data_IF_238037626795
#
_entry.id   IF_238037626795
#
_cell.length_a   1.000
_cell.length_b   1.000
_cell.length_c   1.000
_cell.angle_alpha   90.00
_cell.angle_beta   90.00
_cell.angle_gamma   90.00
#
_symmetry.space_group_name_H-M   'P 1'
#
loop_
_entity.id
_entity.type
_entity.pdbx_description
1 polymer ?
#
# COMPACT_ATOMS: atom_id res chain seq x y z
N UNK A 1 2.06 -15.83 5.72
CA UNK A 1 3.48 -15.10 6.48
C UNK A 1 3.27 -16.08 8.08
N UNK A 2 3.55 -16.65 8.34
CA UNK A 2 4.22 -17.80 9.59
C UNK A 2 4.83 -16.45 10.36
N UNK A 3 4.32 -16.03 11.28
CA UNK A 3 4.60 -15.33 12.33
C UNK A 3 5.58 -16.34 12.91
N UNK A 4 6.97 -16.08 13.36
CA UNK A 4 7.83 -16.59 14.44
C UNK A 4 7.43 -16.17 15.61
N UNK A 5 8.05 -17.44 16.68
CA UNK A 5 7.73 -17.51 17.65
C UNK A 5 8.83 -16.73 18.57
N UNK A 6 9.43 -15.60 17.50
CA UNK A 6 10.76 -15.07 18.42
C UNK A 6 10.38 -13.40 17.52
N UNK A 7 10.25 -13.16 18.93
CA UNK A 7 9.40 -11.44 18.38
C UNK A 7 10.34 -10.41 17.85
N UNK A 8 11.76 -10.71 17.74
CA UNK A 8 13.13 -9.64 17.38
C UNK A 8 13.12 -10.39 16.15
N UNK A 9 12.97 -11.77 15.88
CA UNK A 9 12.99 -11.74 14.37
C UNK A 9 11.94 -11.40 13.82
N UNK A 10 11.02 -11.24 14.08
CA UNK A 10 9.56 -10.98 13.42
C UNK A 10 9.65 -9.29 12.98
N UNK A 11 10.06 -8.44 14.13
CA UNK A 11 10.48 -7.32 14.14
C UNK A 11 11.71 -6.67 12.99
N UNK A 12 12.67 -7.55 12.95
CA UNK A 12 13.98 -7.25 12.03
C UNK A 12 12.89 -7.54 10.41
N UNK A 13 12.57 -8.74 10.35
CA UNK A 13 11.23 -8.70 9.23
C UNK A 13 10.40 -7.97 8.68
N UNK A 14 9.59 -7.33 9.38
CA UNK A 14 9.03 -5.50 9.43
C UNK A 14 9.76 -4.93 9.40
N UNK A 15 10.95 -4.62 9.69
CA UNK A 15 11.79 -3.22 9.71
C UNK A 15 12.42 -3.48 8.43
N UNK A 16 12.92 -4.69 7.78
CA UNK A 16 13.45 -4.86 6.36
C UNK A 16 12.35 -4.52 5.11
N UNK A 17 10.99 -5.23 5.40
CA UNK A 17 10.00 -4.58 4.62
C UNK A 17 10.01 -3.12 4.77
N UNK A 18 9.88 -2.70 5.94
CA UNK A 18 9.61 -1.18 5.83
C UNK A 18 10.64 -0.35 4.79
N UNK A 19 11.91 -0.80 5.39
CA UNK A 19 13.01 -0.17 4.16
C UNK A 19 12.99 -0.73 2.87
N UNK A 20 12.68 -1.50 2.55
CA UNK A 20 12.11 -1.74 1.05
C UNK A 20 11.28 -0.69 0.16
N UNK A 21 10.35 -0.91 1.29
CA UNK A 21 9.25 0.18 1.21
C UNK A 21 9.39 1.41 0.57
N UNK A 22 10.56 1.90 1.68
CA UNK A 22 10.72 3.27 2.05
C UNK A 22 11.74 3.71 0.98
N UNK A 23 12.91 3.01 0.27
CA UNK A 23 13.40 2.45 -0.72
C UNK A 23 12.35 2.91 -2.59
N UNK A 24 11.74 2.27 -1.80
CA UNK A 24 10.88 2.10 -3.27
C UNK A 24 9.68 3.35 -2.91
N UNK A 25 10.11 4.68 -2.77
CA UNK A 25 9.14 5.66 -2.17
C UNK A 25 7.45 5.60 -1.63
N UNK A 26 7.27 4.04 -1.74
CA UNK A 26 5.86 3.45 -1.10
C UNK A 26 6.14 3.82 0.77
N UNK A 27 6.18 5.18 1.31
CA UNK A 27 5.83 6.15 2.29
C UNK A 27 5.14 5.54 3.04
N UNK A 28 3.70 5.47 2.50
CA UNK A 28 2.33 5.08 3.40
C UNK A 28 2.78 3.29 4.11
N UNK A 29 2.76 2.44 3.08
CA UNK A 29 3.28 1.23 3.64
C UNK A 29 4.30 0.82 4.20
N UNK A 30 5.80 1.84 3.63
CA UNK A 30 7.06 1.71 4.87
C UNK A 30 6.44 1.84 6.54
N UNK A 31 5.43 3.15 6.24
CA UNK A 31 4.87 3.67 7.71
C UNK A 31 4.43 2.67 8.62
N UNK A 32 3.54 1.85 7.81
CA UNK A 32 2.78 0.18 8.76
C UNK A 32 3.72 -0.41 8.77
N UNK A 33 4.61 -1.01 8.22
CA UNK A 33 6.01 -1.66 8.65
C UNK A 33 6.57 -1.39 9.80
N UNK A 34 7.01 -0.64 9.93
CA UNK A 34 7.52 0.77 10.81
C UNK A 34 6.80 0.34 12.26
N UNK A 35 5.26 0.73 12.25
CA UNK A 35 4.32 0.50 13.09
C UNK A 35 5.00 -1.13 13.63
N UNK A 36 4.49 -2.25 12.60
CA UNK A 36 4.28 -3.41 13.03
C UNK A 36 5.73 -3.72 13.38
N UNK A 37 6.91 -3.42 13.38
CA UNK A 37 8.33 -3.34 14.28
C UNK A 37 8.41 -2.63 15.60
N UNK A 38 7.63 -1.31 15.48
CA UNK A 38 7.54 -0.89 16.73
C UNK A 38 6.65 -1.69 17.62
N UNK A 39 5.65 -2.62 17.36
CA UNK A 39 5.20 -3.19 18.51
C UNK A 39 5.32 -4.61 19.15
N UNK A 40 6.88 -5.07 18.31
CA UNK A 40 7.37 -6.24 18.68
C UNK A 40 8.80 -5.91 19.38
N UNK A 41 8.99 -4.64 19.06
CA UNK A 41 10.11 -4.09 19.48
C UNK A 41 9.98 -3.62 21.25
N UNK A 42 10.77 -4.09 22.26
CA UNK A 42 11.25 -3.56 23.54
C UNK A 42 11.62 -1.98 23.12
N UNK A 43 10.82 -1.40 23.95
CA UNK A 43 10.80 0.22 24.15
C UNK A 43 11.87 0.60 24.28
N UNK A 44 12.84 -0.06 25.35
CA UNK A 44 14.10 0.64 26.17
C UNK A 44 15.52 0.24 25.19
N UNK A 45 14.81 -0.27 23.27
CA UNK A 45 15.81 -0.53 22.80
C UNK A 45 16.55 0.65 21.65
N UNK A 46 17.82 0.71 21.88
CA UNK A 46 17.94 1.61 20.24
C UNK A 46 17.55 1.85 19.74
N UNK A 47 17.40 0.56 18.98
CA UNK A 47 16.47 0.66 17.47
C UNK A 47 15.31 0.72 17.74
N UNK A 48 14.52 0.50 18.62
CA UNK A 48 12.96 1.31 18.94
C UNK A 48 13.12 2.90 19.04
N UNK A 49 13.76 3.54 19.81
CA UNK A 49 13.99 4.63 19.50
C UNK A 49 14.07 5.37 18.07
N UNK A 50 15.14 4.66 17.53
CA UNK A 50 15.63 5.31 15.70
C UNK A 50 14.83 4.94 15.16
N UNK A 51 13.74 3.68 15.03
CA UNK A 51 12.60 3.35 14.05
C UNK A 51 11.16 4.29 14.71
N UNK A 52 11.09 4.74 15.88
CA UNK A 52 9.91 5.40 15.88
C UNK A 52 10.37 7.37 15.86
N UNK A 53 11.65 7.60 15.29
CA UNK A 53 12.01 8.62 15.16
C UNK A 53 11.76 8.66 13.71
N UNK A 54 12.08 7.32 12.94
CA UNK A 54 11.98 7.34 11.42
C UNK A 54 10.55 7.58 10.88
N UNK A 55 9.67 6.61 11.89
CA UNK A 55 8.32 6.42 12.14
C UNK A 55 7.79 7.90 11.74
N UNK A 56 8.19 8.71 12.80
CA UNK A 56 7.38 10.40 13.37
C UNK A 56 7.81 11.26 11.97
N UNK A 57 9.48 10.82 11.36
CA UNK A 57 9.70 11.90 10.37
C UNK A 57 8.64 11.68 9.45
N UNK A 58 8.55 10.38 9.03
CA UNK A 58 7.63 9.75 7.59
C UNK A 58 6.02 10.03 7.38
N UNK A 59 5.79 10.39 8.59
CA UNK A 59 4.18 11.53 8.73
C UNK A 59 4.50 12.51 8.10
N UNK A 60 5.40 13.28 8.25
CA UNK A 60 5.49 14.71 7.51
C UNK A 60 5.80 14.31 6.14
N UNK A 61 5.98 13.44 5.34
CA UNK A 61 6.63 12.76 3.98
C UNK A 61 5.74 12.24 3.50
N UNK A 62 4.81 11.33 4.53
CA UNK A 62 3.28 11.13 3.28
C UNK A 62 2.52 12.17 3.70
N UNK A 63 2.45 13.40 4.34
CA UNK A 63 1.39 14.42 4.00
C UNK A 63 1.80 15.24 3.01
N UNK A 64 3.42 15.73 2.71
CA UNK A 64 3.46 16.48 1.46
C UNK A 64 3.79 16.16 0.88
N UNK A 65 4.19 14.60 0.31
CA UNK A 65 4.11 13.66 -0.59
C UNK A 65 2.18 13.87 -1.31
N UNK A 66 1.69 13.62 -0.38
CA UNK A 66 -0.02 13.66 -0.73
C UNK A 66 -0.48 14.79 -1.47
N UNK A 67 0.09 15.63 -0.56
CA UNK A 67 -0.24 17.49 -1.10
C UNK A 67 -0.19 17.55 -2.94
N UNK A 68 1.38 16.83 -2.62
CA UNK A 68 2.20 17.57 -3.82
C UNK A 68 1.29 16.74 -5.31
N UNK A 69 1.34 15.67 -4.80
CA UNK A 69 0.75 14.35 -5.62
C UNK A 69 -1.04 15.03 -6.26
N UNK A 70 -1.53 15.42 -5.33
CA UNK A 70 -2.88 16.03 -5.39
C UNK A 70 -3.03 17.04 -6.56
N UNK A 71 -2.28 17.67 -5.66
CA UNK A 71 -1.85 19.34 -6.24
C UNK A 71 -1.72 19.57 -7.86
N UNK A 72 -0.68 18.81 -7.85
CA UNK A 72 0.05 18.62 -9.53
C UNK A 72 -0.85 17.30 -10.10
N UNK A 73 -1.69 16.51 -9.84
CA UNK A 73 -2.78 15.99 -10.35
C UNK A 73 -3.64 16.97 -10.80
N UNK A 74 -4.22 18.13 -9.57
CA UNK A 74 -5.18 18.69 -10.30
C UNK A 74 -4.69 19.70 -11.40
N UNK A 75 -3.32 20.39 -10.93
CA UNK A 75 -3.18 21.41 -11.84
C UNK A 75 -3.09 21.01 -13.40
N UNK A 76 -2.40 19.56 -13.59
CA UNK A 76 -2.27 18.93 -14.52
C UNK A 76 -3.89 18.51 -15.74
N UNK A 77 -4.45 17.92 -14.74
CA UNK A 77 -6.22 18.30 -15.35
C UNK A 77 -6.70 19.69 -15.42
N UNK A 78 -6.28 20.88 -15.06
CA UNK A 78 -6.58 22.11 -15.43
C UNK A 78 -5.91 22.09 -16.58
N UNK A 79 -5.00 21.85 -16.56
CA UNK A 79 -3.82 22.78 -18.23
C UNK A 79 -4.55 21.77 -18.98
N UNK A 80 -5.13 20.76 -19.02
CA UNK A 80 -5.86 20.11 -20.29
C UNK A 80 -7.16 20.79 -21.34
N UNK A 81 -7.16 20.57 -22.34
CA UNK A 81 -8.23 21.25 -23.22
C UNK A 81 -9.38 20.10 -23.06
N UNK A 82 -10.45 20.85 -22.79
CA UNK A 82 -11.81 20.51 -22.13
C UNK A 82 -12.23 18.99 -22.94
N UNK A 83 -11.75 18.86 -24.37
CA UNK A 83 -12.21 17.55 -24.81
C UNK A 83 -11.16 16.45 -23.63
N UNK A 84 -9.65 16.32 -23.91
CA UNK A 84 -8.60 15.57 -23.06
C UNK A 84 -9.27 15.22 -21.68
N UNK A 85 -9.80 16.80 -21.12
CA UNK A 85 -10.53 16.17 -19.54
C UNK A 85 -11.37 15.53 -19.32
N UNK A 86 -12.22 15.50 -20.58
CA UNK A 86 -13.45 14.73 -20.37
C UNK A 86 -12.93 12.80 -20.96
N UNK A 87 -12.05 13.16 -21.61
CA UNK A 87 -11.54 11.36 -22.13
C UNK A 87 -10.67 11.43 -20.70
N UNK A 88 -10.27 12.01 -20.31
CA UNK A 88 -9.28 11.73 -18.94
C UNK A 88 -10.46 11.52 -17.49
N UNK A 89 -11.55 11.87 -17.41
CA UNK A 89 -12.09 11.57 -16.56
C UNK A 89 -13.14 10.24 -16.81
N UNK A 90 -13.19 9.95 -17.99
CA UNK A 90 -13.86 8.53 -18.59
C UNK A 90 -12.70 7.20 -18.36
N UNK A 91 -11.31 7.69 -18.71
CA UNK A 91 -11.23 6.60 -18.30
C UNK A 91 -10.24 6.82 -16.71
N UNK A 92 -10.63 7.81 -15.74
CA UNK A 92 -10.45 7.33 -14.31
C UNK A 92 -11.63 7.01 -13.89
N UNK A 93 -12.75 6.70 -14.73
CA UNK A 93 -14.15 6.07 -13.90
C UNK A 93 -14.06 4.76 -14.22
N UNK A 94 -13.72 4.33 -15.57
CA UNK A 94 -13.39 3.05 -15.79
C UNK A 94 -12.73 2.53 -14.88
N UNK A 95 -11.32 2.92 -14.55
CA UNK A 95 -10.88 2.53 -13.66
C UNK A 95 -11.35 2.20 -12.70
N UNK A 96 -11.64 3.31 -11.75
CA UNK A 96 -12.83 3.49 -10.80
C UNK A 96 -13.60 2.13 -10.91
N UNK A 97 -13.89 1.95 -11.37
CA UNK A 97 -15.07 0.66 -11.66
C UNK A 97 -15.12 -0.73 -11.66
N UNK A 98 -13.55 -0.79 -12.15
CA UNK A 98 -13.24 -1.97 -12.33
C UNK A 98 -12.42 -2.52 -10.86
N UNK A 99 -11.97 -1.20 -9.96
CA UNK A 99 -11.22 -1.17 -8.93
C UNK A 99 -12.48 -1.51 -7.74
N UNK A 100 -13.63 -0.59 -7.68
CA UNK A 100 -14.80 -0.99 -7.24
C UNK A 100 -15.23 -2.22 -7.35
N UNK A 101 -15.33 -2.96 -8.32
CA UNK A 101 -16.04 -4.11 -8.58
C UNK A 101 -15.06 -5.17 -8.26
N UNK A 102 -13.84 -4.98 -7.90
CA UNK A 102 -12.56 -5.95 -7.56
C UNK A 102 -12.87 -6.17 -5.89
N UNK A 103 -12.95 -4.95 -5.76
CA UNK A 103 -13.11 -4.60 -3.81
C UNK A 103 -14.10 -5.15 -3.42
N UNK A 104 -15.73 -5.18 -4.42
CA UNK A 104 -16.74 -5.49 -4.12
C UNK A 104 -17.11 -7.28 -3.92
N UNK A 105 -16.09 -7.68 -4.91
CA UNK A 105 -15.82 -9.66 -5.05
C UNK A 105 -14.82 -10.00 -4.17
N UNK A 106 -13.74 -9.45 -2.98
CA UNK A 106 -12.98 -9.39 -2.26
C UNK A 106 -14.18 -9.40 -1.04
N UNK A 107 -14.86 -8.57 -1.08
CA UNK A 107 -15.47 -8.21 0.54
C UNK A 107 -16.53 -9.42 0.83
N UNK A 108 -17.05 -10.14 -0.54
CA UNK A 108 -18.26 -10.95 -0.98
C UNK A 108 -17.53 -12.40 -0.80
N UNK A 109 -16.39 -12.44 -1.14
CA UNK A 109 -15.36 -13.73 -0.34
C UNK A 109 -14.99 -13.97 0.66
N UNK A 110 -14.41 -12.00 1.13
CA UNK A 110 -14.26 -12.80 2.72
C UNK A 110 -15.37 -12.52 4.14
N UNK A 111 -16.48 -12.12 3.34
CA UNK A 111 -17.75 -12.29 4.09
C UNK A 111 -17.84 -14.02 4.25
N UNK A 112 -18.10 -14.54 3.04
CA UNK A 112 -18.36 -15.92 3.11
C UNK A 112 -17.30 -16.58 3.70
N UNK A 113 -16.32 -16.75 3.46
CA UNK A 113 -15.14 -17.29 4.35
C UNK A 113 -15.58 -17.31 5.78
N UNK A 114 -15.29 -15.88 6.93
CA UNK A 114 -16.27 -15.31 8.01
C UNK A 114 -17.52 -16.56 8.36
N UNK A 115 -19.09 -16.03 7.62
CA UNK A 115 -19.47 -16.97 7.48
C UNK A 115 -19.52 -18.68 7.42
N UNK A 116 -18.45 -19.49 6.74
CA UNK A 116 -18.04 -20.47 6.92
C UNK A 116 -17.25 -21.05 7.89
N UNK A 117 -16.12 -20.38 8.47
CA UNK A 117 -15.92 -20.51 9.95
C UNK A 117 -17.05 -20.30 10.70
N UNK A 118 -17.88 -19.60 10.45
CA UNK A 118 -19.13 -19.28 11.79
C UNK A 118 -19.70 -20.65 11.87
N UNK A 119 -20.25 -21.26 10.64
CA UNK A 119 -20.96 -22.04 10.73
C UNK A 119 -19.78 -23.58 11.11
N UNK A 120 -18.56 -23.48 10.96
CA UNK A 120 -18.32 -24.51 11.12
C UNK A 120 -17.78 -24.64 12.98
N UNK A 121 -17.66 -23.42 13.66
CA UNK A 121 -17.24 -23.36 14.64
C UNK A 121 -18.72 -23.93 15.74
N UNK A 122 -19.63 -23.55 14.91
CA UNK A 122 -21.19 -24.06 15.40
C UNK A 122 -21.65 -25.18 15.35
N UNK A 123 -21.26 -26.05 14.23
CA UNK A 123 -21.08 -27.52 13.95
C UNK A 123 -19.95 -28.37 14.90
N UNK A 124 -18.97 -27.91 15.55
CA UNK A 124 -18.21 -28.88 16.12
C UNK A 124 -18.73 -29.35 17.74
N UNK A 125 -20.05 -28.97 17.75
CA UNK A 125 -20.43 -29.85 19.43
C UNK A 125 -21.51 -30.34 19.56
N UNK A 126 -21.33 -31.52 18.61
CA UNK A 126 -22.81 -32.99 18.76
C UNK A 126 -21.52 -33.95 18.24
N UNK A 127 -20.20 -33.97 18.51
CA UNK A 127 -19.87 -36.00 18.42
C UNK A 127 -20.52 -36.44 19.45
N UNK A 128 -21.32 -37.51 19.50
CA UNK A 128 -22.27 -38.50 19.61
C UNK A 128 -20.82 -39.45 20.48
N UNK A 129 -20.66 -39.01 21.81
CA UNK A 129 -20.07 -40.30 22.74
C UNK A 129 -20.18 -41.48 22.30
N UNK A 130 -19.61 -42.51 21.70
CA UNK A 130 -20.15 -43.74 21.51
C UNK A 130 -19.21 -44.17 22.57
N UNK A 131 -19.46 -44.82 23.62
CA UNK A 131 -18.76 -45.31 24.60
C UNK A 131 -18.79 -46.89 24.19
N UNK A 132 -17.86 -47.70 23.63
CA UNK A 132 -17.61 -48.89 23.68
C UNK A 132 -16.40 -49.65 23.99
N UNK A 133 -17.01 -50.34 25.37
CA UNK A 133 -15.70 -50.55 26.33
C UNK A 133 -14.73 -51.60 25.86
N UNK A 134 -14.69 -51.48 24.45
CA UNK A 134 -13.30 -52.47 23.85
C UNK A 134 -12.23 -51.86 23.73
N UNK A 135 -11.31 -51.57 24.18
CA UNK A 135 -9.92 -51.49 24.18
C UNK A 135 -9.13 -51.49 22.82
N UNK A 136 -9.51 -52.08 21.50
CA UNK A 136 -8.73 -51.94 20.43
C UNK A 136 -9.34 -50.63 19.55
N UNK A 137 -7.92 -50.04 18.93
CA UNK A 137 -8.17 -49.13 17.34
C UNK A 137 -8.66 -49.21 16.97
N UNK A 138 -9.92 -47.83 16.33
CA UNK A 138 -10.72 -48.85 15.30
C UNK A 138 -10.16 -48.11 14.23
N UNK A 139 -9.51 -48.95 13.26
CA UNK A 139 -9.07 -48.16 11.85
C UNK A 139 -9.57 -47.43 11.40
N UNK A 140 -9.32 -46.13 11.10
CA UNK A 140 -9.81 -45.00 10.41
C UNK A 140 -10.47 -45.43 9.22
N UNK A 141 -11.90 -45.24 8.77
CA UNK A 141 -12.68 -45.55 7.63
C UNK A 141 -12.05 -44.75 6.27
N UNK A 142 -10.93 -44.02 6.46
CA UNK A 142 -10.20 -43.40 5.24
C UNK A 142 -8.42 -44.06 5.39
N UNK A 143 -8.94 -45.12 6.01
CA UNK A 143 -7.59 -46.15 4.93
C UNK A 143 -8.23 -46.74 4.02
N UNK A 144 -7.04 -47.18 2.97
CA UNK A 144 -7.43 -47.50 1.64
C UNK A 144 -7.20 -48.79 2.09
N UNK A 145 -8.15 -49.71 0.57
CA UNK A 145 -8.11 -50.96 1.10
C UNK A 145 -6.84 -51.63 0.81
N UNK A 146 -6.41 -52.34 2.01
CA UNK A 146 -5.48 -53.42 1.45
C UNK A 146 -5.32 -54.47 0.69
N UNK A 147 -5.27 -54.50 -0.38
CA UNK A 147 -5.40 -55.35 -1.48
C UNK A 147 -4.20 -55.49 -1.58
N UNK A 148 -3.18 -57.20 -1.08
CA UNK A 148 -2.93 -57.87 -1.93
C UNK A 148 -2.17 -58.13 -3.07
N UNK A 149 -2.04 -56.95 -3.84
CA UNK A 149 -1.43 -57.16 -4.73
C UNK A 149 -0.21 -55.70 -5.27
N UNK A 150 0.83 -56.15 -4.45
CA UNK A 150 1.68 -54.90 -4.71
C UNK A 150 3.40 -56.12 -5.07
N UNK A 151 3.52 -56.10 -6.07
CA UNK A 151 4.84 -56.48 -7.05
C UNK A 151 5.04 -55.34 -5.69
N UNK A 152 6.33 -55.76 -4.67
CA UNK A 152 7.21 -54.78 -4.32
C UNK A 152 8.72 -54.24 -5.00
N UNK A 153 8.69 -53.20 -5.34
CA UNK A 153 10.10 -52.31 -5.90
C UNK A 153 10.77 -51.97 -4.83
N UNK A 154 11.63 -52.58 -4.35
CA UNK A 154 12.25 -51.95 -2.91
C UNK A 154 13.12 -50.60 -3.08
N UNK A 155 12.02 -49.62 -3.12
CA UNK A 155 12.85 -48.39 -2.74
C UNK A 155 11.29 -47.63 -2.47
N UNK A 156 11.58 -46.72 -1.50
CA UNK A 156 10.72 -45.91 -1.19
C UNK A 156 9.31 -45.62 -1.22
N UNK A 157 8.62 -44.82 -0.09
CA UNK A 157 6.66 -44.58 0.03
C UNK A 157 6.61 -44.20 -1.24
N UNK A 158 5.48 -45.23 -2.08
CA UNK A 158 4.80 -44.78 -3.32
C UNK A 158 3.75 -44.26 -2.70
N UNK A 159 3.89 -42.59 -3.19
CA UNK A 159 2.94 -42.07 -2.69
C UNK A 159 1.46 -41.90 -3.29
N UNK A 160 0.22 -42.44 -2.79
CA UNK A 160 -0.63 -42.64 -2.71
C UNK A 160 -1.16 -41.93 -3.97
N UNK A 161 -1.14 -40.84 -4.70
CA UNK A 161 -1.16 -40.09 -5.88
C UNK A 161 -0.69 -40.39 -7.22
N UNK A 162 0.09 -41.32 -6.94
CA UNK A 162 0.89 -42.40 -8.24
C UNK A 162 0.05 -44.03 -8.28
N UNK A 163 -0.92 -44.14 -7.22
CA UNK A 163 -1.45 -45.57 -7.40
C UNK A 163 -3.18 -44.88 -8.24
N UNK A 164 -3.63 -45.53 -9.40
CA UNK A 164 -4.63 -44.66 -9.86
C UNK A 164 -6.01 -45.41 -9.57
N UNK A 165 -6.06 -46.83 -9.19
CA UNK A 165 -6.99 -47.51 -7.61
C UNK A 165 -7.12 -46.36 -6.87
N UNK A 166 -5.73 -46.15 -6.08
CA UNK A 166 -6.14 -45.04 -4.56
C UNK A 166 -6.59 -43.99 -5.04
N UNK A 167 -6.79 -43.64 -6.20
CA UNK A 167 -6.97 -42.53 -6.30
C UNK A 167 -8.60 -42.39 -7.34
N UNK A 168 -9.08 -42.98 -7.79
CA UNK A 168 -10.16 -43.35 -8.23
C UNK A 168 -11.13 -44.14 -7.07
N UNK A 169 -10.60 -44.68 -5.58
CA UNK A 169 -11.74 -44.80 -4.32
C UNK A 169 -11.62 -43.36 -4.29
N UNK A 170 -10.38 -42.64 -3.37
CA UNK A 170 -10.99 -41.57 -3.10
C UNK A 170 -11.30 -40.56 -3.73
N UNK A 171 -11.62 -40.58 -5.23
CA UNK A 171 -12.75 -39.91 -6.08
C UNK A 171 -13.95 -40.29 -5.62
N UNK A 172 -14.42 -41.73 -5.37
CA UNK A 172 -15.55 -42.03 -5.34
C UNK A 172 -16.10 -41.58 -3.88
N UNK A 173 -14.89 -41.75 -2.83
CA UNK A 173 -15.28 -41.37 -1.80
C UNK A 173 -15.86 -39.92 -1.82
N UNK A 174 -14.98 -38.90 -2.32
CA UNK A 174 -14.78 -37.91 -2.15
C UNK A 174 -16.42 -37.14 -2.60
N UNK A 175 -16.99 -37.90 -3.66
CA UNK A 175 -18.08 -37.83 -4.48
C UNK A 175 -18.91 -38.20 -3.52
N UNK A 176 -19.32 -39.30 -2.54
CA UNK A 176 -20.35 -39.48 -1.70
C UNK A 176 -20.48 -38.90 -0.61
N UNK A 177 -19.10 -37.83 -0.06
CA UNK A 177 -19.17 -37.10 1.06
C UNK A 177 -19.78 -35.80 0.85
N UNK A 178 -18.73 -35.59 -0.49
CA UNK A 178 -19.28 -33.75 -0.83
C UNK A 178 -20.33 -33.25 -1.99
N UNK A 179 -20.59 -34.29 -2.33
CA UNK A 179 -21.47 -34.47 -3.74
C UNK A 179 -20.42 -34.30 -4.89
N UNK A 180 -21.52 -33.98 -6.22
CA UNK A 180 -20.61 -33.30 -7.46
C UNK A 180 -20.54 -31.90 -7.61
N UNK A 181 -19.33 -31.85 -7.00
CA UNK A 181 -18.61 -29.98 -6.84
C UNK A 181 -17.84 -30.28 -8.39
N UNK A 182 -18.14 -29.35 -8.93
CA UNK A 182 -16.91 -28.43 -9.83
C UNK A 182 -15.82 -27.84 -9.25
N UNK A 183 -14.48 -27.61 -9.84
CA UNK A 183 -13.70 -27.07 -9.43
C UNK A 183 -13.49 -25.58 -10.00
N UNK A 184 -14.75 -25.36 -8.34
CA UNK A 184 -14.25 -23.49 -7.83
C UNK A 184 -13.46 -23.35 -7.15
N UNK A 185 -12.73 -22.07 -7.03
CA UNK A 185 -11.69 -21.64 -5.81
C UNK A 185 -12.77 -22.18 -4.40
N UNK A 186 -12.19 -22.47 -3.66
CA UNK A 186 -12.89 -22.56 -2.34
C UNK A 186 -14.26 -23.77 -2.64
N UNK A 187 -14.04 -24.46 -3.21
CA UNK A 187 -14.60 -25.61 -3.47
C UNK A 187 -14.78 -26.34 -1.95
N UNK A 188 -13.73 -26.41 -1.07
CA UNK A 188 -14.21 -26.87 0.29
C UNK A 188 -15.33 -26.79 1.34
N UNK A 189 -15.56 -25.49 0.86
CA UNK A 189 -16.74 -24.62 1.76
C UNK A 189 -17.72 -23.44 0.88
N UNK A 190 -18.17 -24.64 -0.19
CA UNK A 190 -19.60 -24.44 -1.15
C UNK A 190 -20.35 -25.63 -0.35
N UNK A 191 -20.58 -25.59 0.83
CA UNK A 191 -21.73 -26.42 1.09
C UNK A 191 -22.98 -25.45 0.63
N UNK A 192 -24.00 -25.90 0.39
CA UNK A 192 -25.15 -25.02 0.21
C UNK A 192 -25.99 -24.14 -0.72
N UNK A 193 -25.13 -24.81 -2.40
CA UNK A 193 -26.59 -23.65 -3.06
C UNK A 193 -27.83 -24.72 -3.32
N UNK A 194 -27.70 -25.74 -2.53
CA UNK A 194 -29.57 -26.59 -2.25
C UNK A 194 -30.43 -26.47 -1.44
N UNK A 195 -30.10 -25.26 -0.59
CA UNK A 195 -31.55 -24.55 0.54
C UNK A 195 -31.61 -23.20 -0.07
N UNK A 196 -31.67 -22.75 -1.28
CA UNK A 196 -31.95 -21.34 -1.56
C UNK A 196 -33.24 -21.23 -2.17
N UNK A 197 -34.19 -22.23 -1.38
CA UNK A 197 -35.75 -21.92 -2.34
C UNK A 197 -36.46 -22.26 -0.63
N UNK A 198 -36.94 -20.82 -0.71
CA UNK A 198 -37.98 -20.93 0.98
C UNK A 198 -36.79 -20.08 1.84
N UNK A 199 -37.19 -19.22 2.15
CA UNK A 199 -38.08 -17.86 3.01
C UNK A 199 -38.07 -16.71 2.70
N UNK A 200 -38.66 -15.88 1.80
CA UNK A 200 -39.19 -15.19 2.04
C UNK A 200 -40.42 -14.67 2.85
N UNK A 201 -40.03 -14.50 3.77
CA UNK A 201 -41.10 -13.90 4.50
C UNK A 201 -40.68 -12.48 5.23
N UNK A 202 -41.29 -11.17 4.82
CA UNK A 202 -41.68 -10.30 5.48
C UNK A 202 -41.13 -10.01 6.89
N UNK A 203 -40.12 -8.49 6.28
CA UNK A 203 -39.87 -7.64 7.63
C UNK A 203 -40.09 -6.56 6.83
N UNK A 204 -41.22 -5.76 7.19
CA UNK A 204 -41.65 -4.14 6.57
C UNK A 204 -40.66 -3.60 6.71
N UNK A 205 -41.10 -3.32 5.24
CA UNK A 205 -40.01 -1.70 4.37
C UNK A 205 -40.87 -0.64 4.05
N UNK A 206 -40.81 0.07 5.51
CA UNK A 206 -41.29 1.66 5.76
C UNK A 206 -40.28 2.51 5.73
N UNK A 207 -38.54 1.85 6.89
CA UNK A 207 -37.26 2.47 7.68
C UNK A 207 -36.18 2.60 6.40
N UNK A 208 -36.41 1.73 5.42
CA UNK A 208 -34.88 1.45 5.13
C UNK A 208 -34.80 2.35 3.96
N UNK A 209 -35.86 3.02 3.31
CA UNK A 209 -35.86 3.84 2.12
C UNK A 209 -34.92 4.99 1.77
N UNK A 210 -35.37 5.59 2.98
CA UNK A 210 -34.71 6.88 2.71
C UNK A 210 -33.39 7.23 2.92
N UNK A 211 -32.48 6.33 3.75
CA UNK A 211 -30.89 6.18 3.43
C UNK A 211 -30.43 5.50 2.44
N UNK A 212 -31.16 4.37 1.86
CA UNK A 212 -31.09 2.91 0.40
C UNK A 212 -31.14 4.82 -0.66
N UNK A 213 -31.47 5.52 -1.03
CA UNK A 213 -32.06 6.23 -1.79
C UNK A 213 -30.82 7.08 -2.25
N UNK A 214 -30.34 8.04 -0.58
CA UNK A 214 -29.51 8.99 -0.58
C UNK A 214 -27.93 8.47 -1.05
N UNK A 215 -27.89 7.07 -0.99
CA UNK A 215 -26.45 6.22 -0.74
C UNK A 215 -26.54 5.88 -2.26
N UNK A 216 -27.48 5.44 -3.03
CA UNK A 216 -27.36 5.22 -4.30
C UNK A 216 -27.71 6.38 -5.22
N UNK A 217 -28.08 6.85 -5.00
CA UNK A 217 -27.87 8.50 -6.06
C UNK A 217 -26.57 9.18 -5.74
N UNK A 218 -25.67 9.25 -4.47
CA UNK A 218 -24.43 9.47 -4.48
C UNK A 218 -23.53 8.26 -5.00
N UNK A 219 -23.95 7.10 -5.07
CA UNK A 219 -22.89 6.16 -5.65
C UNK A 219 -23.27 6.36 -7.42
N UNK A 220 -24.01 6.95 -8.07
CA UNK A 220 -24.44 7.05 -9.65
C UNK A 220 -23.58 8.40 -9.80
N UNK A 221 -23.92 9.45 -9.13
CA UNK A 221 -22.84 10.18 -9.40
C UNK A 221 -21.57 10.62 -9.42
N UNK A 222 -20.72 9.88 -8.66
CA UNK A 222 -19.23 8.90 -8.35
C UNK A 222 -19.17 8.69 -9.92
N UNK A 223 -19.58 7.88 -10.44
CA UNK A 223 -19.75 7.16 -12.48
C UNK A 223 -19.92 8.41 -13.09
N UNK A 224 -20.29 9.63 -12.99
CA UNK A 224 -20.35 10.33 -13.80
C UNK A 224 -19.36 12.04 -14.36
N UNK A 225 -19.01 11.97 -15.22
CA UNK A 225 -17.96 12.74 -15.98
C UNK A 225 -18.16 14.50 -14.96
N UNK A 226 -19.63 14.74 -15.08
CA UNK A 226 -20.01 16.18 -14.39
C UNK A 226 -19.71 16.23 -13.09
N UNK A 227 -19.63 15.07 -12.77
CA UNK A 227 -19.26 15.67 -10.78
C UNK A 227 -17.80 15.53 -10.65
N UNK A 228 -17.08 14.94 -11.64
CA UNK A 228 -15.53 15.51 -11.15
C UNK A 228 -15.22 17.04 -11.76
N UNK A 229 -15.71 17.08 -13.10
CA UNK A 229 -15.60 18.44 -13.13
C UNK A 229 -16.40 19.67 -12.22
N UNK A 230 -17.37 19.12 -12.14
CA UNK A 230 -17.37 20.34 -10.56
C UNK A 230 -16.86 20.21 -9.46
N UNK A 231 -15.77 19.76 -9.50
CA UNK A 231 -14.83 19.71 -8.38
C UNK A 231 -13.47 20.66 -9.13
N UNK A 232 -13.38 20.48 -10.09
CA UNK A 232 -12.49 21.30 -10.43
C UNK A 232 -12.19 23.01 -9.87
N UNK A 233 -11.05 23.72 -9.87
CA UNK A 233 -11.00 24.97 -9.57
C UNK A 233 -11.34 25.86 -10.97
N UNK A 234 -12.24 26.78 -11.31
CA UNK A 234 -12.36 27.39 -12.07
C UNK A 234 -11.89 28.38 -12.35
N UNK A 235 -11.67 29.53 -11.10
CA UNK A 235 -10.84 30.48 -10.69
C UNK A 235 -9.33 30.78 -10.88
N UNK A 236 -8.70 31.46 -11.36
CA UNK A 236 -7.40 31.54 -11.67
C UNK A 236 -6.81 31.41 -9.97
N UNK A 237 -7.37 32.24 -9.12
CA UNK A 237 -6.93 32.51 -7.79
C UNK A 237 -6.70 31.04 -7.13
N UNK A 238 -7.64 30.59 -7.40
CA UNK A 238 -7.89 29.16 -6.68
C UNK A 238 -6.63 27.83 -7.21
N UNK A 239 -6.97 28.25 -8.21
CA UNK A 239 -5.38 27.13 -9.29
C UNK A 239 -3.81 27.63 -8.91
N UNK A 240 -4.15 29.15 -9.04
CA UNK A 240 -2.47 30.25 -8.30
C UNK A 240 -2.38 29.73 -6.49
N UNK A 241 -3.52 29.44 -5.84
CA UNK A 241 -3.28 29.03 -4.34
C UNK A 241 -2.52 27.42 -4.33
N UNK A 242 -3.35 26.20 -5.10
CA UNK A 242 -3.32 24.91 -5.55
C UNK A 242 -1.77 25.31 -5.75
N UNK A 243 -1.28 25.68 -6.63
CA UNK A 243 0.31 25.60 -7.13
C UNK A 243 1.35 26.47 -6.26
N UNK A 244 0.97 27.38 -4.95
CA UNK A 244 1.28 27.79 -3.94
C UNK A 244 1.55 26.47 -3.12
N UNK A 245 0.39 25.93 -2.91
CA UNK A 245 0.49 24.61 -1.89
C UNK A 245 1.56 23.81 -2.22
N UNK A 246 1.17 23.26 -3.60
CA UNK A 246 2.22 22.55 -4.11
C UNK A 246 3.86 22.42 -4.13
N UNK A 247 3.81 24.01 -4.53
CA UNK A 247 5.27 24.53 -4.50
C UNK A 247 5.72 24.59 -3.11
N UNK A 248 5.32 24.88 -2.12
CA UNK A 248 5.48 24.88 -0.41
C UNK A 248 5.72 22.85 -0.14
N UNK A 249 4.73 22.61 -0.47
CA UNK A 249 5.11 21.04 -0.63
C UNK A 249 6.26 20.13 -0.68
N UNK A 250 7.04 20.94 -2.17
CA UNK A 250 7.82 20.56 -2.58
C UNK A 250 9.60 21.16 -1.84
N UNK A 251 8.77 22.23 -1.50
CA UNK A 251 10.13 22.32 -0.64
C UNK A 251 10.36 21.88 0.58
N UNK A 252 9.02 21.59 1.23
CA UNK A 252 9.45 21.20 2.57
C UNK A 252 10.10 19.33 2.51
N UNK A 253 9.56 18.69 1.35
CA UNK A 253 9.92 17.33 1.12
C UNK A 253 11.42 17.96 0.66
N UNK A 254 11.68 18.57 0.25
CA UNK A 254 13.25 19.01 0.01
C UNK A 254 14.46 18.64 0.94
N UNK A 255 14.03 19.24 1.93
CA UNK A 255 14.25 20.16 3.25
C UNK A 255 13.95 18.71 3.92
N UNK A 256 13.29 18.04 3.74
CA UNK A 256 12.75 16.98 4.50
C UNK A 256 14.02 15.80 4.52
N UNK A 257 13.81 14.96 3.11
CA UNK A 257 14.74 14.41 2.30
C UNK A 257 16.49 14.92 3.06
N UNK A 258 16.71 16.13 2.63
CA UNK A 258 18.19 16.24 3.18
C UNK A 258 18.78 16.55 4.30
N UNK A 259 17.65 16.73 5.16
CA UNK A 259 17.94 17.18 6.53
C UNK A 259 17.87 15.46 7.75
N UNK A 260 16.56 15.38 7.41
CA UNK A 260 16.13 13.74 8.31
C UNK A 260 16.25 12.53 7.97
N UNK A 261 16.27 12.50 6.40
CA UNK A 261 16.44 11.22 5.90
C UNK A 261 17.81 11.17 5.07
N UNK A 262 18.47 11.85 5.23
CA UNK A 262 19.98 12.26 3.78
C UNK A 262 19.84 11.41 2.63
N UNK A 263 18.40 11.56 2.08
CA UNK A 263 18.15 11.25 0.67
C UNK A 263 18.43 12.41 -0.29
N UNK A 264 19.96 12.73 -0.64
CA UNK A 264 19.88 13.39 -1.52
C UNK A 264 19.80 13.41 -2.74
N UNK A 265 19.26 12.34 -3.42
CA UNK A 265 18.61 12.51 -4.83
C UNK A 265 17.60 13.09 -4.95
N UNK A 266 16.57 12.11 -3.87
CA UNK A 266 15.30 12.78 -3.75
C UNK A 266 14.76 14.18 -3.28
N UNK A 267 15.94 14.15 -2.17
CA UNK A 267 15.83 16.22 -2.15
C UNK A 267 16.10 16.89 -3.21
N UNK A 268 17.50 16.86 -4.34
CA UNK A 268 17.57 17.51 -5.54
C UNK A 268 16.35 17.62 -6.14
N UNK A 269 16.02 16.32 -6.25
CA UNK A 269 14.33 16.19 -7.74
C UNK A 269 13.48 17.22 -7.35
N UNK A 270 12.95 17.37 -5.78
CA UNK A 270 11.74 18.01 -5.23
C UNK A 270 12.31 19.63 -5.46
N UNK A 271 13.22 19.74 -4.99
CA UNK A 271 13.75 21.23 -5.30
C UNK A 271 14.01 21.53 -6.69
N UNK A 272 14.59 20.94 -7.05
CA UNK A 272 14.42 20.83 -8.92
C UNK A 272 13.28 21.18 -9.69
N UNK A 273 12.25 20.47 -9.17
CA UNK A 273 10.89 20.30 -9.32
C UNK A 273 10.18 21.50 -9.46
N UNK A 274 10.67 21.89 -7.78
CA UNK A 274 9.77 23.25 -7.68
C UNK A 274 10.43 24.73 -8.52
N UNK A 275 11.86 24.69 -8.46
CA UNK A 275 12.40 25.89 -9.30
C UNK A 275 11.67 25.67 -11.33
N UNK A 276 11.19 25.02 -11.30
CA UNK A 276 10.77 24.81 -12.86
C UNK A 276 9.38 24.74 -12.48
N UNK A 277 8.75 25.30 -11.74
CA UNK A 277 7.49 25.38 -11.67
C UNK A 277 6.99 27.13 -11.45
N UNK A 278 6.10 28.02 -11.61
CA UNK A 278 6.17 29.33 -11.35
C UNK A 278 6.19 28.95 -10.20
N UNK A 279 7.05 29.56 -9.49
CA UNK A 279 7.65 29.19 -7.35
C UNK A 279 7.52 31.17 -6.97
N UNK A 280 6.86 31.22 -5.90
CA UNK A 280 7.03 32.35 -4.91
C UNK A 280 8.06 32.76 -5.10
N UNK A 281 8.59 34.05 -5.28
CA UNK A 281 9.93 34.60 -5.00
C UNK A 281 10.79 34.16 -3.40
N UNK A 282 9.69 34.29 -2.63
CA UNK A 282 10.18 33.94 -1.14
C UNK A 282 10.52 32.72 -1.08
N UNK A 283 10.27 31.49 -2.38
CA UNK A 283 10.81 29.91 -2.05
C UNK A 283 12.15 29.72 -2.60
N UNK A 284 12.04 30.46 -4.21
CA UNK A 284 13.11 30.29 -5.08
C UNK A 284 14.52 30.24 -4.63
N UNK A 285 14.99 31.48 -4.08
CA UNK A 285 16.18 31.37 -2.87
C UNK A 285 16.82 30.52 -1.95
N UNK A 286 16.05 30.27 -1.60
CA UNK A 286 16.48 29.41 -0.32
C UNK A 286 16.29 28.01 -0.81
N UNK A 287 15.56 27.56 -1.89
CA UNK A 287 15.42 26.17 -2.70
C UNK A 287 16.69 26.11 -3.48
N UNK A 288 17.05 27.43 -3.96
CA UNK A 288 18.65 27.36 -4.58
C UNK A 288 19.66 27.07 -3.33
N UNK A 289 19.54 27.71 -2.71
CA UNK A 289 20.61 27.49 -1.49
C UNK A 289 20.59 26.03 -0.71
N UNK A 290 19.65 25.40 -0.51
CA UNK A 290 19.72 23.81 -0.26
C UNK A 290 19.77 22.71 -1.38
N UNK A 291 19.85 23.49 -2.68
CA UNK A 291 20.22 22.60 -3.79
C UNK A 291 21.57 23.00 -3.76
N UNK A 292 22.49 24.54 -3.64
CA UNK A 292 23.83 23.94 -3.45
C UNK A 292 24.48 23.14 -2.71
N UNK A 293 24.10 23.74 -1.57
CA UNK A 293 24.34 22.75 -0.37
C UNK A 293 24.23 20.68 -0.41
N UNK A 294 23.46 20.77 -1.14
CA UNK A 294 23.05 19.40 -1.65
C UNK A 294 24.44 18.70 -2.84
N UNK A 295 24.43 19.56 -3.87
CA UNK A 295 25.45 19.35 -4.49
C UNK A 295 26.36 19.61 -4.50
N UNK A 296 27.08 20.45 -2.98
CA UNK A 296 28.49 20.30 -2.72
C UNK A 296 28.63 18.90 -2.33
N UNK A 297 27.43 17.92 -2.09
CA UNK A 297 28.21 16.60 -1.43
C UNK A 297 28.11 15.88 -2.66
N UNK A 298 27.30 16.04 -3.30
CA UNK A 298 26.60 14.89 -4.66
C UNK A 298 27.05 15.13 -6.21
N UNK A 299 27.69 16.15 -6.20
CA UNK A 299 27.94 16.96 -7.95
C UNK A 299 28.18 18.14 -7.59
N UNK A 300 30.11 18.98 -7.61
CA UNK A 300 30.82 19.65 -7.11
C UNK A 300 30.19 20.70 -8.86
N UNK A 301 30.18 20.17 -9.76
CA UNK A 301 30.10 20.96 -10.64
C UNK A 301 28.21 21.64 -10.85
N UNK A 302 27.79 20.64 -10.77
CA UNK A 302 26.56 21.45 -10.49
C UNK A 302 26.60 22.40 -9.07
N UNK A 303 26.97 22.44 -8.23
CA UNK A 303 27.21 23.13 -6.99
C UNK A 303 27.95 24.65 -7.30
N UNK A 304 28.82 24.26 -8.35
CA UNK A 304 29.26 25.90 -8.64
C UNK A 304 28.28 26.45 -9.85
N UNK A 305 27.84 26.14 -10.71
CA UNK A 305 26.46 26.38 -11.29
C UNK A 305 25.68 27.26 -10.57
N UNK A 306 25.42 26.48 -9.36
CA UNK A 306 23.85 26.95 -8.82
C UNK A 306 24.75 28.15 -7.28
N UNK A 307 25.71 27.73 -7.34
CA UNK A 307 26.46 29.38 -6.48
C UNK A 307 26.23 30.61 -7.73
N UNK A 308 27.28 30.01 -8.71
CA UNK A 308 27.07 31.52 -10.14
C UNK A 308 25.88 31.94 -10.06
N UNK A 309 24.52 30.90 -10.34
CA UNK A 309 23.40 31.30 -10.54
C UNK A 309 22.63 32.21 -9.16
N UNK A 310 23.15 31.81 -7.78
CA UNK A 310 22.57 32.91 -6.92
C UNK A 310 23.28 33.96 -6.44
N UNK A 311 24.33 34.25 -7.07
CA UNK A 311 25.06 35.07 -6.88
C UNK A 311 24.97 36.28 -8.04
N UNK A 312 24.93 35.73 -9.66
CA UNK A 312 24.48 36.37 -10.15
C UNK A 312 23.01 37.25 -10.15
N UNK A 313 21.64 36.25 -9.94
CA UNK A 313 20.70 36.70 -9.47
C UNK A 313 20.56 37.59 -8.28
N UNK A 314 20.84 36.95 -7.31
CA UNK A 314 20.55 37.86 -6.02
C UNK A 314 21.90 38.30 -5.22
N UNK A 315 22.92 39.04 -5.91
CA UNK A 315 23.92 39.40 -5.33
C UNK A 315 23.87 40.13 -3.86
N UNK A 316 23.23 40.48 -4.18
CA UNK A 316 23.09 41.36 -2.05
C UNK A 316 22.08 40.22 -1.38
N UNK A 317 22.05 39.62 -1.77
CA UNK A 317 21.28 38.17 -1.05
C UNK A 317 22.18 38.18 0.37
N UNK A 318 21.72 37.55 1.21
CA UNK A 318 21.88 36.78 2.36
C UNK A 318 23.29 35.68 1.95
N UNK A 319 22.16 35.46 1.53
CA UNK A 319 23.02 33.30 0.77
C UNK A 319 24.16 33.41 0.06
N UNK A 320 23.96 34.46 -1.23
CA UNK A 320 25.23 35.21 -1.82
C UNK A 320 26.43 35.74 -0.80
N UNK A 321 26.25 36.10 0.14
CA UNK A 321 27.46 36.48 0.97
C UNK A 321 27.95 35.60 1.70
N UNK A 322 26.42 34.48 2.18
CA UNK A 322 27.54 33.58 2.77
C UNK A 322 28.31 32.41 1.96
N UNK A 323 27.81 32.00 0.89
CA UNK A 323 28.53 31.17 -0.20
C UNK A 323 29.59 31.95 -0.74
N UNK A 324 29.77 33.08 -0.74
CA UNK A 324 31.05 33.86 -1.27
C UNK A 324 32.24 33.57 -0.23
N UNK A 325 31.99 33.60 1.23
CA UNK A 325 32.50 34.56 2.39
C UNK A 325 33.37 32.70 2.57
N UNK A 326 32.57 31.27 2.65
CA UNK A 326 32.95 29.84 2.47
C UNK A 326 33.96 30.15 1.32
N UNK A 327 34.02 30.45 0.08
CA UNK A 327 34.77 30.21 -1.03
C UNK A 327 35.92 30.87 -0.32
N UNK A 328 35.98 32.01 0.46
CA UNK A 328 37.22 32.64 -0.17
C UNK A 328 37.73 31.87 1.55
N UNK A 329 37.07 31.33 2.87
CA UNK A 329 37.89 30.33 3.72
C UNK A 329 38.78 29.39 3.26
N UNK A 330 38.21 28.71 2.24
CA UNK A 330 38.85 27.54 1.75
C UNK A 330 40.30 28.15 0.94
N UNK A 331 40.04 29.08 0.44
CA UNK A 331 41.28 29.47 -0.62
C UNK A 331 42.41 30.24 0.54
N UNK A 332 42.37 30.26 1.71
CA UNK A 332 43.05 31.28 2.57
C UNK A 332 43.56 30.45 3.80
N UNK A 333 43.31 28.70 3.52
CA UNK A 333 43.85 27.69 4.52
C UNK A 333 44.63 27.04 3.44
N UNK A 334 44.65 27.28 2.30
CA UNK A 334 46.13 26.56 1.37
C UNK A 334 47.28 27.70 0.83
N UNK A 335 47.51 28.72 1.50
CA UNK A 335 48.67 29.95 2.03
C UNK A 335 49.16 29.90 3.11
N UNK A 336 49.86 29.03 2.95
CA UNK A 336 50.87 28.95 4.71
C UNK A 336 51.94 28.32 3.93
N UNK A 337 53.47 28.90 3.87
CA UNK A 337 54.43 28.38 3.43
C UNK A 337 55.15 27.18 4.12
#
# INVERSE_FOLDING_TARGET
KTDSKDPYLNASNYRNLGNMYFRNTDYSTAAKYYDSTLVKLDVKTREYAHIQKTRKNLDEVIKYEAIAKRNDSILKVVSLSDIDRMAYFENYIDTLKKVDETKRILEEKQKETLANIERNSKSGSSVPEFDDGSGKPKKSSFAPPSGNDASVNENGSIFYFYNPKTVEFGKLEFKKIYGNRTLSGNWRFSGDELNKKENDTLISSEALTENAISQQDTIIEKYTTDFYLKQLPTTQTAIDSIGKERNFAYYQLGIIYKEKFKEYQLASTKLEQLLQQNTEEKLILPAMYNLFKIYQITDVAKAEEMKNRISTQYPNSRYAQIINKTGSNDISANETP
#
